data_IF_126117218234
#
_entry.id   IF_126117218234
#
_cell.length_a   1.000
_cell.length_b   1.000
_cell.length_c   1.000
_cell.angle_alpha   90.00
_cell.angle_beta   90.00
_cell.angle_gamma   90.00
#
_symmetry.space_group_name_H-M   'P 1'
#
loop_
_entity.id
_entity.type
_entity.pdbx_description
1 polymer ?
#
# COMPACT_ATOMS: atom_id res chain seq x y z
N UNK A 1 -1.01 -12.87 15.17
CA UNK A 1 -1.18 -13.84 13.57
C UNK A 1 -0.66 -15.52 13.86
N UNK A 2 0.32 -15.47 14.09
CA UNK A 2 1.40 -17.20 14.16
C UNK A 2 0.68 -17.77 12.37
N UNK A 3 1.03 -16.68 11.74
CA UNK A 3 1.63 -16.24 9.94
C UNK A 3 2.97 -17.67 9.69
N UNK A 4 3.25 -17.79 8.94
CA UNK A 4 4.27 -18.88 8.29
C UNK A 4 4.41 -18.24 7.21
N UNK A 5 6.16 -18.01 6.93
CA UNK A 5 6.24 -17.84 5.77
C UNK A 5 6.57 -18.85 4.66
N UNK A 6 6.17 -19.26 3.68
CA UNK A 6 6.54 -20.14 2.16
C UNK A 6 7.09 -19.66 1.61
N UNK A 7 7.38 -20.49 0.63
CA UNK A 7 7.65 -20.16 -0.61
C UNK A 7 7.39 -21.20 -1.91
N UNK A 8 6.38 -20.58 -2.74
CA UNK A 8 5.80 -21.60 -3.54
C UNK A 8 6.39 -21.23 -4.58
N UNK A 9 7.04 -22.41 -5.74
CA UNK A 9 7.67 -22.00 -7.39
C UNK A 9 6.86 -21.12 -8.14
N UNK A 10 7.30 -20.46 -8.73
CA UNK A 10 6.98 -19.31 -9.66
C UNK A 10 6.35 -19.42 -11.06
N UNK A 11 6.36 -20.70 -11.59
CA UNK A 11 6.11 -21.71 -12.43
C UNK A 11 4.71 -22.29 -12.41
N UNK A 12 3.39 -22.12 -13.03
CA UNK A 12 2.46 -23.08 -13.01
C UNK A 12 1.95 -23.90 -14.11
N UNK A 13 1.94 -25.08 -14.24
CA UNK A 13 1.25 -25.64 -15.74
C UNK A 13 -0.33 -24.79 -15.90
N UNK A 14 -0.78 -25.33 -17.45
CA UNK A 14 -1.78 -25.00 -17.72
C UNK A 14 -2.56 -25.60 -17.09
N UNK A 15 -2.62 -26.94 -17.28
CA UNK A 15 -3.95 -28.02 -16.44
C UNK A 15 -4.64 -27.24 -15.61
N UNK A 16 -3.99 -26.74 -14.25
CA UNK A 16 -3.82 -25.97 -13.27
C UNK A 16 -4.47 -25.27 -13.13
N UNK A 17 -3.85 -23.95 -13.94
CA UNK A 17 -4.28 -22.70 -14.40
C UNK A 17 -5.72 -22.59 -14.91
N UNK A 18 -6.26 -23.10 -15.80
CA UNK A 18 -7.15 -23.28 -16.54
C UNK A 18 -8.12 -24.11 -15.67
N UNK A 19 -8.39 -24.73 -15.08
CA UNK A 19 -9.30 -24.67 -13.56
C UNK A 19 -10.06 -23.49 -13.02
N UNK A 20 -9.12 -21.99 -13.29
CA UNK A 20 -9.73 -21.15 -12.18
C UNK A 20 -10.32 -20.26 -13.37
N UNK A 21 -9.83 -20.33 -14.38
CA UNK A 21 -10.72 -19.68 -15.87
C UNK A 21 -11.93 -20.32 -16.03
N UNK A 22 -11.95 -21.34 -15.79
CA UNK A 22 -13.50 -21.87 -16.35
C UNK A 22 -14.63 -21.61 -15.18
N UNK A 23 -13.88 -21.38 -13.78
CA UNK A 23 -14.57 -20.50 -12.38
C UNK A 23 -14.94 -19.91 -12.46
N UNK A 24 -13.92 -18.88 -12.66
CA UNK A 24 -13.99 -17.36 -12.22
C UNK A 24 -14.17 -16.75 -14.18
N UNK A 25 -15.30 -16.25 -14.28
CA UNK A 25 -14.98 -15.51 -15.50
C UNK A 25 -14.39 -14.01 -15.28
N UNK A 26 -13.64 -14.04 -16.38
CA UNK A 26 -12.95 -12.42 -16.94
C UNK A 26 -11.36 -13.23 -16.29
N UNK A 27 -11.02 -14.30 -15.76
CA UNK A 27 -9.31 -14.79 -15.91
C UNK A 27 -8.54 -15.10 -16.82
N UNK A 28 -8.50 -13.65 -17.83
CA UNK A 28 -7.36 -14.22 -19.17
C UNK A 28 -7.83 -12.97 -19.80
N UNK A 29 -6.37 -12.47 -20.60
CA UNK A 29 -4.85 -12.52 -20.05
C UNK A 29 -3.93 -11.50 -19.44
N UNK A 30 -3.33 -11.38 -18.89
CA UNK A 30 -1.97 -10.68 -18.72
C UNK A 30 -1.26 -11.87 -18.06
N UNK A 31 -1.32 -13.20 -18.62
CA UNK A 31 -0.16 -14.42 -18.29
C UNK A 31 1.13 -14.29 -19.12
N UNK A 32 2.37 -14.05 -18.59
CA UNK A 32 3.36 -14.78 -19.12
C UNK A 32 3.58 -15.82 -19.94
N UNK A 33 3.64 -16.20 -20.50
CA UNK A 33 4.07 -17.95 -21.05
C UNK A 33 5.42 -17.99 -21.65
N UNK A 34 6.20 -19.39 -20.79
CA UNK A 34 7.58 -19.85 -20.86
C UNK A 34 7.06 -21.47 -22.33
N UNK A 35 7.40 -20.94 -23.41
CA UNK A 35 7.63 -21.97 -24.20
C UNK A 35 8.99 -22.70 -25.15
N UNK A 36 9.94 -21.96 -24.92
CA UNK A 36 11.25 -22.72 -24.88
C UNK A 36 12.40 -22.21 -23.93
N UNK A 37 12.83 -23.51 -23.48
CA UNK A 37 14.49 -23.41 -22.90
C UNK A 37 15.70 -23.61 -23.89
N UNK A 38 16.81 -22.61 -23.94
CA UNK A 38 17.20 -22.28 -25.28
C UNK A 38 17.07 -22.29 -25.86
N UNK A 39 17.30 -22.95 -27.33
CA UNK A 39 16.45 -23.70 -28.35
C UNK A 39 15.56 -24.26 -28.61
N UNK A 40 15.15 -25.25 -27.45
CA UNK A 40 14.34 -26.18 -27.58
C UNK A 40 12.91 -25.33 -26.93
N UNK A 41 12.13 -26.31 -27.76
CA UNK A 41 10.26 -26.36 -27.45
C UNK A 41 10.30 -26.87 -26.15
N UNK A 42 9.51 -26.17 -25.46
CA UNK A 42 9.04 -27.13 -24.35
C UNK A 42 7.67 -27.87 -24.88
N UNK A 43 7.60 -29.32 -24.39
CA UNK A 43 6.45 -30.08 -24.71
C UNK A 43 5.12 -29.96 -24.13
N UNK A 44 5.05 -28.78 -23.24
CA UNK A 44 3.83 -28.16 -22.61
C UNK A 44 4.23 -26.76 -22.27
N UNK A 45 3.63 -25.75 -22.40
CA UNK A 45 4.25 -24.41 -22.09
C UNK A 45 3.67 -24.56 -20.77
N UNK A 46 4.12 -22.83 -20.24
CA UNK A 46 4.64 -22.98 -18.47
C UNK A 46 3.98 -21.76 -18.31
N UNK A 47 3.35 -21.30 -17.13
CA UNK A 47 2.94 -19.65 -17.68
C UNK A 47 4.02 -19.54 -16.02
N UNK A 48 4.28 -18.13 -16.26
CA UNK A 48 4.42 -17.38 -15.13
C UNK A 48 3.61 -16.99 -14.46
N UNK A 49 3.40 -17.17 -12.99
CA UNK A 49 2.09 -16.71 -11.84
C UNK A 49 1.69 -15.23 -12.32
N UNK A 50 0.43 -15.10 -12.33
CA UNK A 50 -0.12 -13.78 -11.76
C UNK A 50 -0.48 -13.58 -10.76
N UNK A 51 -0.82 -14.73 -9.99
CA UNK A 51 -1.08 -14.82 -7.97
C UNK A 51 -0.79 -16.25 -8.25
N UNK A 52 -1.16 -16.76 -7.01
CA UNK A 52 -0.35 -18.32 -6.32
C UNK A 52 -1.67 -18.92 -6.27
N UNK A 53 -2.98 -18.70 -6.05
CA UNK A 53 -4.67 -19.13 -5.88
C UNK A 53 -3.90 -20.70 -6.33
N UNK A 54 -3.78 -20.79 -7.56
CA UNK A 54 -3.51 -21.88 -8.48
C UNK A 54 -2.36 -22.57 -8.56
N UNK A 55 -1.54 -21.74 -7.60
CA UNK A 55 -0.08 -23.06 -7.03
C UNK A 55 -0.15 -23.27 -5.67
N UNK A 56 -0.76 -22.53 -4.77
CA UNK A 56 -0.92 -22.93 -3.54
C UNK A 56 -1.77 -24.14 -3.47
N UNK A 57 -3.09 -23.77 -3.65
CA UNK A 57 -4.46 -24.46 -3.14
C UNK A 57 -5.11 -25.70 -3.74
N UNK A 58 -3.71 -26.97 -4.57
CA UNK A 58 -3.45 -28.41 -4.99
C UNK A 58 -3.10 -28.79 -3.48
N UNK A 59 -2.02 -27.89 -3.10
CA UNK A 59 -1.80 -28.17 -1.87
C UNK A 59 -1.97 -28.21 -0.69
N UNK A 60 -2.93 -27.15 -0.36
CA UNK A 60 -3.91 -27.31 0.48
C UNK A 60 -4.76 -28.62 0.56
N UNK A 61 -5.27 -28.72 -0.41
CA UNK A 61 -6.42 -29.96 -0.62
C UNK A 61 -5.58 -31.42 -0.09
N UNK A 62 -4.16 -31.36 0.10
CA UNK A 62 -3.17 -32.31 0.41
C UNK A 62 -2.84 -32.36 1.83
N UNK A 63 -2.59 -31.19 1.84
CA UNK A 63 -2.37 -31.48 3.80
C UNK A 63 -3.30 -31.12 4.38
N UNK A 64 -4.25 -30.32 3.95
CA UNK A 64 -5.94 -30.50 5.39
C UNK A 64 -6.59 -31.93 4.88
N UNK A 65 -6.84 -32.66 5.81
CA UNK A 65 -7.08 -33.73 6.12
C UNK A 65 -8.21 -33.57 7.44
N UNK A 66 -7.84 -33.21 8.55
CA UNK A 66 -9.25 -32.68 9.97
C UNK A 66 -8.80 -31.52 10.33
N UNK A 67 -10.15 -31.26 11.26
CA UNK A 67 -10.30 -30.03 12.05
C UNK A 67 -8.58 -29.71 12.45
N UNK A 68 -7.82 -30.54 13.13
CA UNK A 68 -6.65 -30.39 13.79
C UNK A 68 -5.65 -29.62 12.68
N UNK A 69 -5.85 -29.78 11.32
CA UNK A 69 -4.64 -29.19 10.06
C UNK A 69 -5.48 -27.89 10.21
N UNK A 70 -6.11 -27.09 10.78
CA UNK A 70 -6.68 -26.00 10.19
C UNK A 70 -6.28 -25.45 11.80
N UNK A 71 -6.37 -23.68 12.04
CA UNK A 71 -6.22 -23.19 10.54
C UNK A 71 -4.87 -23.22 10.16
N UNK A 72 -5.36 -22.79 8.83
CA UNK A 72 -4.10 -22.81 8.19
C UNK A 72 -3.73 -21.91 7.45
N UNK A 73 -2.66 -21.01 8.06
CA UNK A 73 -1.45 -19.87 8.18
C UNK A 73 -0.31 -19.59 7.20
N UNK A 74 -0.35 -18.98 5.77
CA UNK A 74 0.71 -19.18 4.88
C UNK A 74 0.70 -17.48 4.74
N UNK A 75 2.05 -17.27 4.32
CA UNK A 75 2.71 -16.00 3.65
C UNK A 75 3.99 -16.07 2.40
N UNK A 76 3.94 -15.52 1.58
CA UNK A 76 4.86 -15.21 0.69
C UNK A 76 5.55 -13.54 0.46
N UNK A 77 6.45 -13.67 0.60
CA UNK A 77 7.19 -12.65 -0.77
C UNK A 77 8.01 -13.33 -1.74
N UNK A 78 7.71 -12.22 -2.76
CA UNK A 78 8.16 -12.75 -4.27
C UNK A 78 7.48 -12.00 -5.09
N UNK A 79 8.44 -11.94 -6.58
CA UNK A 79 7.49 -11.38 -7.47
C UNK A 79 6.02 -11.81 -7.85
N UNK A 80 5.88 -11.29 -8.59
CA UNK A 80 4.59 -12.03 -9.51
C UNK A 80 4.68 -11.16 -11.25
N UNK A 81 4.19 -11.67 -11.80
CA UNK A 81 3.62 -10.85 -14.01
C UNK A 81 3.02 -10.96 -14.09
N UNK A 82 2.50 -10.03 -14.41
CA UNK A 82 1.07 -9.55 -15.23
C UNK A 82 1.47 -8.58 -16.07
N UNK A 83 1.73 -9.19 -17.28
CA UNK A 83 1.77 -8.88 -18.60
C UNK A 83 0.13 -7.24 -19.03
N UNK A 84 0.16 -6.31 -18.48
CA UNK A 84 -0.45 -5.41 -18.85
C UNK A 84 -0.31 -4.72 -19.91
N UNK A 85 -1.24 -4.26 -20.70
CA UNK A 85 -1.36 -3.73 -21.88
C UNK A 85 -1.17 -2.24 -21.42
N UNK A 86 -1.87 -1.91 -20.57
CA UNK A 86 -1.85 0.25 -20.53
C UNK A 86 -0.25 0.26 -20.36
N UNK A 87 0.19 1.59 -19.77
CA UNK A 87 1.60 2.36 -20.28
C UNK A 87 1.83 2.13 -18.84
N UNK A 88 2.93 1.60 -18.14
CA UNK A 88 3.44 0.94 -17.47
C UNK A 88 3.93 2.57 -16.16
N UNK A 89 3.56 2.66 -15.18
CA UNK A 89 4.03 3.51 -14.55
C UNK A 89 4.98 3.07 -13.36
N UNK A 90 6.40 3.66 -12.81
CA UNK A 90 6.98 3.19 -12.46
C UNK A 90 6.45 3.08 -10.76
N UNK A 91 6.59 1.55 -10.13
CA UNK A 91 5.49 1.06 -8.26
C UNK A 91 4.08 1.15 -8.83
N UNK A 92 3.44 2.21 -9.86
CA UNK A 92 1.84 2.30 -9.57
C UNK A 92 1.29 0.98 -10.30
N UNK A 93 2.32 0.48 -11.47
CA UNK A 93 1.81 -0.23 -12.52
C UNK A 93 2.63 -0.80 -13.36
N UNK A 94 3.74 -2.18 -12.60
CA UNK A 94 5.04 -2.49 -13.47
C UNK A 94 4.19 -4.05 -14.17
N UNK A 95 4.70 -4.51 -14.52
CA UNK A 95 4.44 -5.61 -15.88
C UNK A 95 5.01 -6.67 -14.42
N UNK A 96 6.08 -6.37 -13.94
CA UNK A 96 6.87 -7.42 -12.77
C UNK A 96 7.13 -6.51 -11.17
N UNK A 97 6.11 -6.97 -10.19
CA UNK A 97 6.24 -6.28 -9.27
C UNK A 97 6.68 -6.91 -7.99
N UNK A 98 6.97 -6.77 -6.99
CA UNK A 98 7.34 -7.25 -5.71
C UNK A 98 6.02 -7.37 -5.12
N UNK A 99 5.85 -8.38 -4.16
CA UNK A 99 4.58 -8.16 -3.25
C UNK A 99 4.67 -9.24 -2.25
N UNK A 100 4.10 -8.99 -1.05
CA UNK A 100 3.54 -10.01 -0.29
C UNK A 100 2.36 -10.32 -1.15
N UNK A 101 1.83 -12.42 -0.35
CA UNK A 101 0.33 -12.57 -0.87
C UNK A 101 0.20 -13.46 0.61
N UNK A 102 -0.89 -13.98 1.29
CA UNK A 102 -1.28 -14.52 2.29
C UNK A 102 -2.37 -14.87 2.13
N UNK A 103 -2.36 -16.59 2.50
CA UNK A 103 -3.64 -17.52 2.04
C UNK A 103 -3.74 -18.16 3.33
N UNK A 104 -4.99 -18.20 4.00
CA UNK A 104 -5.15 -19.19 5.00
C UNK A 104 -6.63 -19.93 4.39
N UNK A 105 -7.00 -21.30 5.42
CA UNK A 105 -7.93 -21.89 5.39
C UNK A 105 -8.51 -22.39 6.66
N UNK A 106 -9.60 -22.20 7.34
CA UNK A 106 -10.16 -22.30 8.59
C UNK A 106 -11.72 -23.10 8.65
N UNK A 107 -12.07 -23.63 9.70
CA UNK A 107 -12.89 -24.54 9.76
C UNK A 107 -14.35 -24.22 9.41
N UNK A 108 -14.42 -22.75 9.82
CA UNK A 108 -16.10 -21.76 9.88
C UNK A 108 -15.61 -20.63 9.40
N UNK A 109 -17.17 -19.86 8.94
CA UNK A 109 -16.88 -18.48 8.27
C UNK A 109 -16.63 -17.70 9.51
N UNK A 110 -16.87 -18.05 10.82
CA UNK A 110 -16.96 -17.07 11.75
C UNK A 110 -15.16 -16.87 11.92
N UNK A 111 -14.59 -17.82 12.19
CA UNK A 111 -13.09 -17.61 11.82
C UNK A 111 -12.44 -17.05 11.01
N UNK A 112 -12.88 -17.52 9.59
CA UNK A 112 -12.61 -16.93 8.53
C UNK A 112 -12.97 -15.29 8.51
N UNK A 113 -14.24 -14.92 8.75
CA UNK A 113 -15.06 -13.40 9.07
C UNK A 113 -14.53 -12.82 10.31
N UNK A 114 -14.95 -11.43 10.75
CA UNK A 114 -14.29 -10.99 11.50
C UNK A 114 -15.46 -10.69 12.64
N UNK A 115 -16.33 -11.31 13.20
CA UNK A 115 -16.81 -11.11 13.86
C UNK A 115 -17.57 -11.45 15.54
N UNK A 116 -16.22 -12.24 15.62
CA UNK A 116 -16.43 -13.16 17.43
C UNK A 116 -15.47 -13.59 17.60
N UNK A 117 -13.73 -13.50 17.38
CA UNK A 117 -13.07 -13.49 18.46
C UNK A 117 -11.25 -13.09 18.29
N UNK A 118 -11.05 -11.90 18.97
CA UNK A 118 -9.87 -11.07 18.83
C UNK A 118 -8.31 -12.14 19.34
N UNK A 119 -8.74 -13.61 18.60
CA UNK A 119 -7.59 -14.64 18.69
C UNK A 119 -7.21 -15.46 17.25
N UNK A 120 -7.94 -14.63 15.89
CA UNK A 120 -7.81 -15.12 14.69
C UNK A 120 -7.78 -14.09 14.14
N UNK A 121 -6.52 -14.48 12.76
CA UNK A 121 -6.10 -13.87 11.67
C UNK A 121 -7.58 -13.39 10.76
N UNK A 122 -8.31 -12.16 10.81
CA UNK A 122 -9.29 -11.92 9.99
C UNK A 122 -9.07 -11.33 8.51
N UNK A 123 -9.94 -11.35 7.92
CA UNK A 123 -9.72 -10.16 6.80
C UNK A 123 -9.70 -8.49 7.45
N UNK A 124 -9.98 -8.20 8.38
CA UNK A 124 -10.13 -6.99 8.97
C UNK A 124 -8.70 -6.79 9.90
N UNK A 125 -8.47 -7.67 10.23
CA UNK A 125 -6.90 -7.74 11.01
C UNK A 125 -5.91 -7.52 10.43
N UNK A 126 -5.94 -8.20 8.83
CA UNK A 126 -4.86 -7.65 8.00
C UNK A 126 -4.71 -6.41 7.38
N UNK A 127 -6.19 -6.03 7.40
CA UNK A 127 -6.69 -4.50 6.40
C UNK A 127 -5.93 -3.37 7.43
N UNK A 128 -6.10 -3.96 8.70
CA UNK A 128 -5.61 -2.79 9.92
C UNK A 128 -4.19 -2.98 9.57
N UNK A 129 -3.59 -3.93 9.43
CA UNK A 129 -1.82 -4.00 9.35
C UNK A 129 -1.51 -2.98 8.27
N UNK A 130 -2.60 -2.92 6.16
CA UNK A 130 -2.11 -2.43 5.53
C UNK A 130 -2.43 -0.37 5.99
N UNK A 131 -3.62 -0.47 6.78
CA UNK A 131 -3.63 0.95 7.42
C UNK A 131 -2.72 1.35 8.37
N UNK A 132 -1.94 0.59 9.03
CA UNK A 132 -0.79 0.80 9.72
C UNK A 132 0.26 1.25 8.95
N UNK A 133 0.37 0.08 7.59
CA UNK A 133 1.80 0.35 7.21
C UNK A 133 1.64 1.47 6.47
N UNK A 134 0.30 2.58 5.55
CA UNK A 134 0.60 3.04 5.27
C UNK A 134 0.25 4.28 6.28
N UNK A 135 -0.25 4.61 7.16
CA UNK A 135 -0.04 5.87 8.08
C UNK A 135 0.74 5.87 9.14
N UNK A 136 1.14 4.43 9.42
CA UNK A 136 2.33 4.48 10.62
C UNK A 136 3.47 4.73 10.13
N UNK A 137 3.66 4.40 9.00
CA UNK A 137 5.02 4.07 8.04
C UNK A 137 4.94 5.03 7.34
N UNK A 138 4.18 4.95 6.24
CA UNK A 138 4.65 5.82 5.13
C UNK A 138 3.93 7.63 5.15
N UNK A 139 3.36 7.95 6.41
CA UNK A 139 2.13 8.74 6.87
C UNK A 139 1.52 9.17 5.59
N UNK A 140 0.91 8.01 4.59
CA UNK A 140 0.02 8.22 4.21
C UNK A 140 -1.64 7.89 4.94
N UNK A 141 -2.54 9.09 4.23
CA UNK A 141 -3.78 8.53 5.00
C UNK A 141 -4.75 7.35 3.80
N UNK A 142 -5.22 6.69 4.66
CA UNK A 142 -5.89 5.37 3.67
C UNK A 142 -7.03 5.28 4.51
N UNK A 143 -8.41 5.55 3.52
CA UNK A 143 -9.71 4.71 3.98
C UNK A 143 -10.17 3.19 3.43
N UNK A 144 -10.22 2.74 4.99
CA UNK A 144 -10.61 1.00 4.97
C UNK A 144 -12.45 1.24 4.54
N UNK A 145 -12.29 0.44 3.85
CA UNK A 145 -13.39 -0.09 3.01
C UNK A 145 -13.97 -1.35 2.41
N UNK A 146 -15.04 -1.77 1.94
CA UNK A 146 -15.47 -3.15 1.02
C UNK A 146 -15.63 -2.06 -0.25
N UNK A 147 -15.01 -3.25 -1.38
CA UNK A 147 -15.35 -2.98 -2.83
C UNK A 147 -17.26 -3.12 -2.82
N UNK A 148 -17.47 -2.81 -4.46
CA UNK A 148 -18.96 -2.81 -5.04
C UNK A 148 -18.78 -4.41 -5.70
N UNK A 149 -19.97 -4.94 -5.92
CA UNK A 149 -19.79 -6.51 -6.62
C UNK A 149 -19.11 -6.15 -7.91
N UNK A 150 -19.06 -5.46 -8.46
CA UNK A 150 -18.53 -4.95 -9.44
C UNK A 150 -17.07 -5.16 -9.97
N UNK A 151 -16.53 -4.28 -8.77
CA UNK A 151 -15.09 -4.42 -8.39
C UNK A 151 -14.17 -4.78 -6.98
N UNK A 152 -15.18 -6.04 -6.41
CA UNK A 152 -14.44 -7.41 -5.84
C UNK A 152 -13.38 -7.88 -6.25
N UNK A 153 -12.96 -8.70 -5.69
CA UNK A 153 -12.39 -9.92 -6.55
C UNK A 153 -13.28 -11.16 -6.88
N UNK A 154 -12.92 -11.26 -8.03
CA UNK A 154 -13.73 -12.32 -8.71
C UNK A 154 -14.23 -13.84 -7.87
N UNK A 155 -13.01 -14.20 -7.93
CA UNK A 155 -13.52 -15.45 -6.76
C UNK A 155 -13.68 -15.46 -5.43
N UNK A 156 -14.23 -14.07 -4.82
CA UNK A 156 -14.14 -14.32 -3.48
C UNK A 156 -15.83 -13.96 -3.51
N UNK A 157 -15.78 -13.89 -2.06
CA UNK A 157 -17.20 -13.92 -1.07
C UNK A 157 -17.29 -12.50 -0.92
N UNK A 158 -16.25 -11.86 -0.94
CA UNK A 158 -15.93 -10.11 -0.84
C UNK A 158 -14.72 -9.67 -0.50
N UNK A 159 -14.47 -8.50 -0.70
CA UNK A 159 -13.01 -7.72 -1.04
C UNK A 159 -13.22 -6.80 0.10
N UNK A 160 -12.66 -6.40 0.88
CA UNK A 160 -12.19 -5.30 1.53
C UNK A 160 -10.76 -4.98 1.41
N UNK A 161 -10.41 -3.32 1.60
CA UNK A 161 -9.53 -2.28 0.63
C UNK A 161 -9.12 -1.33 1.73
N UNK A 162 -7.83 -1.04 1.65
CA UNK A 162 -7.22 0.51 1.64
C UNK A 162 -7.46 1.82 0.51
N UNK A 163 -7.79 2.60 0.63
CA UNK A 163 -7.71 3.61 -1.01
C UNK A 163 -7.54 4.66 -0.09
N UNK A 164 -6.35 5.09 -1.26
CA UNK A 164 -5.73 6.33 -1.06
C UNK A 164 -5.72 7.67 -2.24
N UNK A 165 -5.51 8.41 -1.89
CA UNK A 165 -5.94 9.50 -3.14
C UNK A 165 -4.61 10.58 -3.30
N UNK A 166 -4.71 10.12 -4.53
CA UNK A 166 -4.04 11.11 -4.97
C UNK A 166 -3.91 13.31 -5.41
N UNK A 167 -3.81 13.96 -4.64
CA UNK A 167 -4.61 15.13 -4.49
C UNK A 167 -4.13 15.65 -6.34
N UNK A 168 -3.24 15.75 -6.29
CA UNK A 168 -2.48 16.32 -7.39
C UNK A 168 -2.99 15.83 -8.53
N UNK A 169 -3.33 14.60 -8.99
CA UNK A 169 -3.90 14.36 -10.18
C UNK A 169 -5.44 13.90 -9.74
N UNK A 170 -6.20 13.93 -8.86
CA UNK A 170 -7.20 13.87 -8.39
C UNK A 170 -7.70 12.43 -8.65
N UNK A 171 -6.93 11.24 -8.46
CA UNK A 171 -7.45 10.35 -8.57
C UNK A 171 -7.52 9.01 -7.02
N UNK A 172 -8.15 8.20 -7.11
CA UNK A 172 -7.95 6.94 -6.34
C UNK A 172 -7.66 6.26 -6.29
N UNK A 173 -6.87 5.44 -5.93
CA UNK A 173 -5.75 4.50 -6.01
C UNK A 173 -5.89 3.53 -4.86
N UNK A 174 -6.16 1.81 -5.02
CA UNK A 174 -5.89 0.91 -3.97
C UNK A 174 -4.49 0.67 -3.57
N UNK A 175 -4.32 0.62 -2.26
CA UNK A 175 -2.88 1.05 -1.51
C UNK A 175 -3.16 -0.67 -1.42
N UNK A 176 -3.62 -1.79 -0.74
CA UNK A 176 -3.57 -2.89 -0.37
C UNK A 176 -5.46 -3.12 -0.16
N UNK A 177 -5.25 -5.45 -0.53
CA UNK A 177 -6.38 -5.49 -0.39
C UNK A 177 -6.78 -7.05 0.42
N UNK A 178 -7.80 -7.07 1.07
CA UNK A 178 -8.16 -8.44 2.17
C UNK A 178 -9.10 -9.03 1.34
N UNK A 179 -9.23 -10.34 0.80
CA UNK A 179 -10.42 -10.69 0.57
C UNK A 179 -10.93 -12.04 1.42
N UNK A 180 -12.37 -11.82 1.65
CA UNK A 180 -12.67 -13.41 1.92
C UNK A 180 -13.02 -13.80 0.97
N UNK A 181 -12.42 -15.39 0.54
CA UNK A 181 -12.86 -16.03 -0.28
C UNK A 181 -13.89 -17.19 -0.21
N UNK A 182 -14.22 -17.26 0.84
CA UNK A 182 -15.79 -18.23 0.98
C UNK A 182 -15.19 -19.52 0.68
N UNK A 183 -16.11 -20.20 0.37
CA UNK A 183 -15.57 -21.63 -0.14
C UNK A 183 -15.52 -22.06 -1.59
N UNK A 184 -15.47 -21.00 -2.13
CA UNK A 184 -15.31 -20.98 -3.91
C UNK A 184 -14.26 -21.36 -4.03
N UNK A 185 -12.95 -21.27 -3.65
CA UNK A 185 -11.57 -21.70 -4.20
C UNK A 185 -11.68 -23.00 -3.59
N UNK A 186 -12.27 -23.52 -2.04
CA UNK A 186 -12.47 -24.38 -1.93
C UNK A 186 -13.44 -25.69 -2.52
N UNK A 187 -13.87 -25.29 -2.84
CA UNK A 187 -14.88 -26.61 -4.35
C UNK A 187 -14.39 -26.40 -4.95
N UNK A 188 -13.69 -25.34 -5.74
CA UNK A 188 -13.19 -25.56 -7.21
C UNK A 188 -11.72 -26.69 -6.95
N UNK A 189 -10.91 -26.50 -5.99
CA UNK A 189 -9.73 -27.51 -5.74
C UNK A 189 -10.08 -28.17 -4.71
N UNK A 190 -10.96 -28.80 -4.11
CA UNK A 190 -11.54 -30.20 -3.28
C UNK A 190 -11.30 -29.64 -2.17
N UNK A 191 -10.56 -29.03 -1.36
CA UNK A 191 -10.00 -28.41 -0.45
C UNK A 191 -10.92 -28.63 0.91
N UNK A 192 -11.30 -30.22 1.42
CA UNK A 192 -12.02 -30.64 2.03
C UNK A 192 -11.50 -30.75 3.63
N UNK A 193 -11.89 -30.98 4.62
CA UNK A 193 -11.14 -31.63 5.87
C UNK A 193 -12.87 -32.56 6.71
N UNK A 194 -11.93 -33.23 7.67
CA UNK A 194 -13.16 -34.11 8.57
C UNK A 194 -13.38 -33.17 9.71
N UNK A 195 -14.26 -32.44 10.04
CA UNK A 195 -15.08 -31.63 10.82
C UNK A 195 -14.43 -32.82 12.65
N UNK A 196 -14.78 -31.97 13.80
CA UNK A 196 -15.00 -32.65 15.10
C UNK A 196 -15.95 -33.77 15.02
N UNK A 197 -16.89 -33.85 14.43
CA UNK A 197 -18.43 -35.03 14.44
C UNK A 197 -17.96 -35.87 13.30
N UNK A 198 -16.78 -35.84 12.53
CA UNK A 198 -16.47 -36.98 11.71
C UNK A 198 -16.83 -36.49 10.13
N UNK A 199 -17.35 -35.65 9.79
CA UNK A 199 -18.05 -35.40 8.71
C UNK A 199 -17.69 -34.48 7.92
N UNK A 200 -17.78 -35.10 6.61
CA UNK A 200 -16.80 -34.05 5.77
C UNK A 200 -17.46 -32.21 4.96
N UNK A 201 -16.28 -31.68 5.83
CA UNK A 201 -16.75 -30.16 5.18
C UNK A 201 -15.56 -29.80 4.64
N UNK A 202 -16.04 -28.20 3.73
CA UNK A 202 -15.35 -27.21 3.27
C UNK A 202 -14.45 -26.08 4.00
N UNK A 203 -13.36 -25.96 3.69
CA UNK A 203 -12.52 -25.07 4.18
C UNK A 203 -12.98 -23.65 3.55
N UNK A 204 -12.85 -22.44 4.75
CA UNK A 204 -13.06 -21.28 4.53
C UNK A 204 -12.00 -20.56 4.55
N UNK A 205 -12.11 -19.65 3.29
CA UNK A 205 -10.85 -18.98 2.64
C UNK A 205 -10.41 -18.06 3.07
N UNK A 206 -9.34 -17.19 3.34
CA UNK A 206 -8.93 -15.17 3.02
C UNK A 206 -7.69 -15.35 2.10
N UNK A 207 -7.83 -14.59 1.17
CA UNK A 207 -6.25 -14.22 0.66
C UNK A 207 -6.41 -12.65 0.61
N UNK A 208 -4.88 -12.09 0.90
CA UNK A 208 -4.73 -10.96 1.30
C UNK A 208 -3.12 -10.42 0.21
N UNK A 209 -3.12 -9.43 0.20
CA UNK A 209 -2.23 -8.60 -0.50
C UNK A 209 -1.58 -7.36 -0.91
N UNK A 210 -0.34 -6.80 -0.60
CA UNK A 210 0.57 -5.66 -0.95
C UNK A 210 1.39 -5.83 -1.90
N UNK A 211 1.70 -4.68 -2.81
CA UNK A 211 2.77 -4.50 -3.09
C UNK A 211 3.63 -3.07 -3.57
N UNK A 212 4.74 -3.41 -3.78
CA UNK A 212 5.96 -1.94 -4.12
C UNK A 212 5.40 -1.07 -4.42
N UNK A 213 3.28 -0.82 -4.84
CA UNK A 213 2.86 0.31 -5.47
C UNK A 213 2.61 1.09 -4.20
N UNK A 214 2.61 1.09 -3.19
CA UNK A 214 3.23 1.43 -1.49
C UNK A 214 3.81 2.61 -1.79
N UNK A 215 5.02 1.98 -2.40
CA UNK A 215 6.01 2.99 -2.21
C UNK A 215 5.97 4.26 -3.52
N UNK A 216 5.18 4.02 -4.44
CA UNK A 216 4.55 4.60 -5.39
C UNK A 216 3.68 5.66 -4.76
N UNK A 217 3.15 5.74 -4.13
CA UNK A 217 1.92 6.15 -3.38
C UNK A 217 2.29 6.81 -2.38
N UNK A 218 3.40 7.05 -1.37
CA UNK A 218 4.06 7.65 -0.47
C UNK A 218 4.86 9.00 -1.30
N UNK A 219 5.34 8.42 -2.62
CA UNK A 219 6.31 9.29 -3.22
C UNK A 219 5.23 10.28 -3.96
N UNK A 220 4.58 10.19 -4.44
CA UNK A 220 3.35 11.21 -5.07
C UNK A 220 2.49 11.80 -4.16
N UNK A 221 2.42 11.16 -2.86
CA UNK A 221 1.93 11.94 -1.32
C UNK A 221 2.79 13.34 -1.04
N UNK A 222 3.74 12.73 -1.15
CA UNK A 222 5.02 13.46 0.23
C UNK A 222 5.80 14.86 -1.17
N UNK A 223 6.00 14.03 -2.86
CA UNK A 223 7.08 14.55 -3.00
C UNK A 223 6.81 16.12 -3.52
N UNK A 224 7.93 17.06 -3.48
CA UNK A 224 7.98 18.65 -4.05
C UNK A 224 8.55 18.82 -4.85
N UNK A 225 8.55 19.83 -5.32
CA UNK A 225 9.53 20.56 -6.68
C UNK A 225 10.80 20.46 -6.22
N UNK A 226 11.35 20.04 -5.29
CA UNK A 226 12.70 20.02 -4.67
C UNK A 226 13.32 18.27 -4.63
N UNK A 227 11.92 17.51 -4.88
CA UNK A 227 12.21 15.95 -5.16
C UNK A 227 11.53 15.38 -4.00
N UNK A 228 12.65 14.14 -3.76
CA UNK A 228 11.61 12.76 -2.71
C UNK A 228 11.23 13.38 -1.43
N UNK A 229 10.66 13.27 -0.57
CA UNK A 229 10.24 13.65 0.60
C UNK A 229 9.70 12.44 1.49
N UNK A 230 10.87 11.62 2.08
CA UNK A 230 10.75 10.82 3.16
C UNK A 230 10.22 10.73 4.24
N UNK A 231 9.10 10.00 5.04
CA UNK A 231 8.70 9.44 6.07
C UNK A 231 10.26 8.74 6.60
N UNK A 232 10.57 9.33 8.08
CA UNK A 232 11.82 8.79 8.57
C UNK A 232 11.83 7.41 8.95
N UNK A 233 10.51 6.80 8.94
CA UNK A 233 10.18 5.51 9.51
C UNK A 233 10.47 4.61 8.56
N UNK A 234 11.39 5.32 7.26
CA UNK A 234 11.35 4.24 6.01
C UNK A 234 12.47 5.11 5.27
N UNK A 235 12.82 5.93 5.35
CA UNK A 235 14.01 6.62 5.07
C UNK A 235 15.28 6.22 4.79
N UNK A 236 16.36 5.57 4.54
CA UNK A 236 17.25 4.78 4.51
C UNK A 236 18.23 5.03 5.04
N UNK A 237 18.48 6.62 4.88
CA UNK A 237 19.14 7.51 5.74
C UNK A 237 18.69 8.75 6.09
N UNK A 238 18.23 9.07 7.58
CA UNK A 238 17.38 9.40 8.09
C UNK A 238 17.73 10.78 8.70
N UNK A 239 19.45 10.97 8.52
CA UNK A 239 20.19 12.17 9.07
C UNK A 239 21.34 12.25 8.62
N UNK A 240 21.35 13.45 7.20
CA UNK A 240 22.80 13.46 6.89
C UNK A 240 23.57 15.23 7.29
N UNK A 241 24.75 14.17 7.15
CA UNK A 241 25.79 15.58 8.04
C UNK A 241 26.48 16.18 6.93
N UNK A 242 26.91 17.47 6.97
CA UNK A 242 27.29 18.36 5.98
C UNK A 242 28.72 18.78 6.46
N UNK A 243 29.94 18.92 6.47
CA UNK A 243 30.97 20.04 6.80
C UNK A 243 30.92 21.20 6.26
N UNK A 244 30.78 22.44 6.83
CA UNK A 244 30.95 23.36 6.02
C UNK A 244 32.22 24.13 6.45
N UNK A 245 33.34 24.00 5.48
CA UNK A 245 34.24 24.43 5.33
C UNK A 245 34.37 25.97 4.84
N UNK A 246 35.93 26.42 5.60
CA UNK A 246 36.36 27.72 5.17
C UNK A 246 37.71 27.58 5.05
N UNK A 247 37.97 28.79 4.05
CA UNK A 247 39.29 29.30 4.23
C UNK A 247 39.80 29.43 5.46
N UNK A 248 40.77 29.04 6.45
CA UNK A 248 41.29 29.55 8.19
C UNK A 248 40.30 29.37 8.76
N UNK A 249 39.73 28.06 8.76
CA UNK A 249 38.79 27.50 9.77
C UNK A 249 39.85 26.46 10.50
N UNK A 250 39.39 25.72 11.31
CA UNK A 250 39.47 24.64 12.33
C UNK A 250 38.75 23.20 11.30
N UNK A 251 39.27 23.01 10.11
CA UNK A 251 38.92 21.91 9.37
C UNK A 251 38.75 20.43 10.07
N UNK A 252 39.66 20.42 10.61
CA UNK A 252 39.79 18.93 11.43
C UNK A 252 38.84 18.93 12.32
N UNK A 253 38.81 20.02 12.88
CA UNK A 253 37.87 19.84 13.89
C UNK A 253 36.17 19.88 14.05
N UNK A 254 35.96 20.21 12.69
CA UNK A 254 34.51 20.42 12.10
C UNK A 254 34.58 18.49 11.33
N UNK A 255 35.63 18.00 11.08
CA UNK A 255 35.47 16.69 10.86
C UNK A 255 35.36 15.62 11.64
N UNK A 256 36.11 16.39 13.06
CA UNK A 256 35.80 15.11 14.05
C UNK A 256 34.58 15.64 14.81
N UNK A 257 33.71 16.72 14.72
CA UNK A 257 32.63 17.09 15.09
C UNK A 257 31.60 15.91 14.21
N UNK A 258 31.80 16.63 12.98
CA UNK A 258 30.82 15.43 12.06
C UNK A 258 30.69 13.66 12.45
N UNK A 259 32.39 13.36 12.64
CA UNK A 259 31.60 12.01 12.87
C UNK A 259 31.92 11.59 14.20
N UNK A 260 31.98 12.85 15.49
CA UNK A 260 31.03 12.22 16.49
C UNK A 260 29.63 12.44 16.39
N UNK A 261 29.40 13.31 15.75
CA UNK A 261 27.74 13.46 15.68
C UNK A 261 27.19 12.20 14.97
N UNK A 262 27.93 11.59 13.59
CA UNK A 262 27.33 10.53 13.13
C UNK A 262 27.36 9.10 13.82
N UNK A 263 28.23 9.05 15.00
CA UNK A 263 28.71 7.91 15.72
C UNK A 263 27.77 7.99 16.97
N UNK A 264 27.35 9.40 17.59
CA UNK A 264 26.36 9.36 18.94
C UNK A 264 24.59 9.02 17.93
N UNK A 265 24.40 9.40 16.74
CA UNK A 265 23.33 9.30 16.47
C UNK A 265 22.91 7.62 15.71
N UNK A 266 24.12 7.29 15.24
CA UNK A 266 23.80 5.67 14.97
C UNK A 266 23.67 5.03 16.61
N UNK A 267 24.37 4.93 17.24
CA UNK A 267 24.89 4.40 18.48
C UNK A 267 23.05 4.75 19.40
N UNK A 268 22.94 5.64 19.02
CA UNK A 268 20.91 5.73 19.18
C UNK A 268 20.38 4.94 18.69
N UNK A 269 20.62 4.24 17.08
CA UNK A 269 19.30 3.40 16.54
C UNK A 269 19.08 4.24 14.95
N UNK A 270 19.90 5.73 15.17
CA UNK A 270 19.15 6.39 13.97
C UNK A 270 20.46 6.22 12.80
N UNK A 271 19.82 6.52 11.75
CA UNK A 271 19.93 5.91 10.72
C UNK A 271 20.69 7.59 10.06
N UNK A 272 22.31 7.25 10.31
CA UNK A 272 23.15 8.52 10.16
C UNK A 272 23.89 8.70 9.26
N UNK A 273 24.40 9.52 7.86
CA UNK A 273 25.81 9.24 7.68
C UNK A 273 26.90 10.75 7.28
N UNK A 274 27.51 10.77 6.88
CA UNK A 274 28.16 12.16 6.52
C UNK A 274 28.65 12.54 4.93
N UNK A 275 28.63 13.20 4.27
CA UNK A 275 28.95 13.73 3.22
C UNK A 275 30.38 14.46 3.16
N UNK A 276 31.54 14.02 3.32
CA UNK A 276 32.46 13.95 2.74
C UNK A 276 33.37 14.40 1.78
N UNK A 277 32.55 14.39 0.89
CA UNK A 277 33.52 14.75 -0.55
C UNK A 277 33.61 15.86 -0.98
N UNK A 278 35.10 16.24 -0.96
CA UNK A 278 36.07 17.49 -1.11
C UNK A 278 35.39 18.21 -2.72
N UNK A 279 34.92 17.38 -3.50
CA UNK A 279 35.06 17.87 -4.78
C UNK A 279 33.67 18.78 -5.20
N UNK A 280 32.67 18.42 -4.12
CA UNK A 280 31.04 19.29 -4.02
C UNK A 280 31.12 20.61 -2.88
N UNK A 281 30.73 21.70 -3.60
CA UNK A 281 30.24 22.68 -2.10
C UNK A 281 29.64 21.99 -1.79
N UNK A 282 29.08 23.04 -0.28
CA UNK A 282 28.18 22.19 0.54
C UNK A 282 26.72 22.62 -0.26
N UNK A 283 26.32 23.53 -0.84
CA UNK A 283 25.33 23.94 -1.55
C UNK A 283 24.86 23.22 -2.60
N UNK A 284 25.58 22.21 -3.09
CA UNK A 284 25.18 20.71 -3.82
C UNK A 284 25.23 19.90 -3.46
N UNK A 285 25.53 19.42 -2.08
CA UNK A 285 25.42 18.44 -1.50
C UNK A 285 23.86 19.11 -1.09
N UNK A 286 23.76 20.01 -0.44
CA UNK A 286 22.23 20.36 0.12
C UNK A 286 21.09 20.00 -0.85
N UNK A 287 21.59 20.41 -1.99
CA UNK A 287 20.16 19.94 -3.38
C UNK A 287 20.61 18.72 -3.09
N UNK A 288 21.95 18.06 -3.45
CA UNK A 288 21.72 16.40 -3.59
C UNK A 288 20.82 15.50 -2.45
N UNK A 289 20.87 16.00 -1.26
CA UNK A 289 20.60 14.85 -0.30
C UNK A 289 18.66 15.45 -0.15
N UNK A 290 18.69 16.78 -0.10
CA UNK A 290 16.86 17.15 -0.42
C UNK A 290 16.24 16.57 -1.94
N UNK A 291 16.98 16.70 -2.95
CA UNK A 291 16.29 15.57 -4.20
C UNK A 291 16.05 14.11 -3.71
N UNK A 292 17.12 13.27 -2.50
CA UNK A 292 17.01 12.24 -2.14
C UNK A 292 16.22 12.12 -1.46
N UNK A 293 15.23 13.18 -0.81
CA UNK A 293 14.69 13.15 0.12
C UNK A 293 15.17 12.82 2.38
N UNK A 294 16.27 13.07 2.13
CA UNK A 294 16.92 13.07 3.84
C UNK A 294 15.94 13.30 4.57
N UNK A 295 15.43 13.39 5.46
CA UNK A 295 14.19 13.61 6.55
C UNK A 295 15.42 14.58 6.59
N UNK A 296 16.40 15.18 7.70
CA UNK A 296 16.84 15.87 8.12
C UNK A 296 18.68 16.00 7.65
N UNK A 297 18.71 17.26 7.68
CA UNK A 297 20.29 17.62 7.13
C UNK A 297 20.64 18.54 8.49
N UNK A 298 22.08 17.70 8.76
CA UNK A 298 22.74 18.57 9.85
C UNK A 298 24.27 19.37 9.11
N UNK A 299 24.06 20.12 9.57
CA UNK A 299 24.61 21.64 8.71
C UNK A 299 26.25 21.81 10.38
N UNK A 300 27.62 21.49 9.82
CA UNK A 300 28.39 21.95 11.35
C UNK A 300 29.52 22.99 10.79
N UNK A 301 29.49 24.36 10.71
CA UNK A 301 30.56 25.22 10.15
C UNK A 301 31.36 25.36 11.63
N UNK A 302 32.19 26.64 11.26
CA UNK A 302 32.61 27.12 12.67
C UNK A 302 32.22 27.62 13.39
N UNK A 303 31.33 28.40 13.26
CA UNK A 303 30.37 29.01 14.33
C UNK A 303 29.40 27.74 15.31
N UNK A 304 29.30 26.63 14.62
CA UNK A 304 28.18 25.56 14.85
C UNK A 304 29.43 25.09 16.23
N UNK A 305 30.82 24.80 15.58
CA UNK A 305 31.50 24.09 16.70
C UNK A 305 32.26 25.14 17.44
N UNK A 306 32.19 26.54 17.49
CA UNK A 306 32.34 27.63 18.10
C UNK A 306 31.39 27.89 19.52
N UNK A 307 30.26 27.07 19.08
CA UNK A 307 28.84 27.38 20.17
C UNK A 307 29.01 26.00 21.04
N UNK A 308 29.46 24.94 20.29
CA UNK A 308 29.22 23.73 20.59
C UNK A 308 27.34 23.09 20.57
N UNK A 309 27.65 22.99 19.26
CA UNK A 309 25.54 23.02 18.55
C UNK A 309 26.32 22.41 17.27
N UNK A 310 24.89 22.02 16.85
CA UNK A 310 24.91 21.99 15.22
C UNK A 310 23.45 22.57 14.32
N UNK A 311 23.57 23.02 13.20
CA UNK A 311 22.53 23.40 12.63
C UNK A 311 21.67 22.06 12.10
N UNK A 312 20.15 22.07 12.41
CA UNK A 312 19.31 21.44 11.38
C UNK A 312 18.69 22.06 10.76
N UNK A 313 18.49 20.73 10.23
CA UNK A 313 17.25 21.42 8.45
C UNK A 313 16.14 20.57 8.24
N UNK A 314 14.67 20.59 8.43
CA UNK A 314 14.36 19.87 7.79
C UNK A 314 14.03 19.58 6.47
N UNK A 315 13.79 18.56 5.33
CA UNK A 315 13.25 18.36 4.71
C UNK A 315 12.10 18.79 4.26
N UNK A 316 10.92 18.46 4.74
CA UNK A 316 9.41 18.92 4.78
C UNK A 316 9.26 19.78 4.49
N UNK A 317 9.53 21.17 5.59
CA UNK A 317 8.94 22.09 5.65
C UNK A 317 10.43 23.37 5.16
N UNK A 318 11.86 23.09 5.14
CA UNK A 318 12.68 23.43 5.46
C UNK A 318 12.95 24.64 6.36
N UNK A 319 12.60 24.33 7.44
CA UNK A 319 13.24 24.55 9.43
C UNK A 319 14.13 24.24 9.81
N UNK A 320 14.76 25.63 10.21
CA UNK A 320 15.97 25.84 10.15
C UNK A 320 15.44 25.68 12.26
N UNK A 321 16.56 24.80 12.91
CA UNK A 321 16.95 24.95 14.45
C UNK A 321 18.04 24.37 14.48
N UNK A 322 19.20 24.84 15.66
CA UNK A 322 20.18 24.93 16.08
C UNK A 322 20.08 23.99 17.53
N UNK A 323 20.67 22.70 17.26
CA UNK A 323 20.39 22.03 18.60
C UNK A 323 22.05 22.15 19.35
N UNK A 324 21.74 22.10 20.30
CA UNK A 324 23.46 21.72 21.20
C UNK A 324 23.84 20.09 21.30
N UNK A 325 25.05 20.32 21.48
CA UNK A 325 25.71 19.02 21.02
C UNK A 325 25.08 17.56 22.72
N UNK A 326 25.03 18.34 23.52
CA UNK A 326 24.61 17.57 24.78
C UNK A 326 23.51 16.75 24.62
N UNK A 327 22.14 18.17 23.89
CA UNK A 327 20.99 16.98 23.52
C UNK A 327 20.97 16.63 21.63
N UNK A 328 22.23 16.01 21.47
CA UNK A 328 22.04 15.95 19.73
C UNK A 328 20.90 15.07 19.77
N UNK A 329 21.19 13.52 20.73
CA UNK A 329 20.33 12.43 19.61
C UNK A 329 18.86 12.80 20.56
N UNK A 330 18.45 13.26 21.28
CA UNK A 330 17.09 13.39 21.94
C UNK A 330 16.50 14.45 21.06
N UNK A 331 16.80 15.76 20.79
CA UNK A 331 16.07 16.71 19.62
C UNK A 331 16.41 16.23 18.12
N UNK A 332 17.03 14.82 18.08
CA UNK A 332 17.00 14.66 16.45
C UNK A 332 15.93 13.76 16.27
N UNK A 333 15.69 13.01 17.77
CA UNK A 333 14.83 12.04 17.88
C UNK A 333 13.15 12.75 17.72
N UNK A 334 13.17 13.96 18.51
CA UNK A 334 12.07 14.64 18.67
C UNK A 334 11.63 15.38 17.35
N UNK A 335 12.52 15.62 16.54
CA UNK A 335 12.43 16.02 15.02
C UNK A 335 12.21 15.46 13.79
N UNK A 336 13.05 13.89 14.11
CA UNK A 336 12.26 13.10 13.12
C UNK A 336 10.90 12.37 13.36
N UNK A 337 10.46 12.53 14.99
CA UNK A 337 9.41 11.82 15.09
C UNK A 337 7.99 13.16 14.34
N UNK A 338 8.46 14.68 14.57
CA UNK A 338 7.54 15.49 14.17
C UNK A 338 7.78 15.85 12.71
N UNK A 339 8.67 15.59 12.18
CA UNK A 339 8.59 15.62 10.63
C UNK A 339 7.70 13.97 10.53
N UNK A 340 7.76 12.70 10.63
CA UNK A 340 6.76 11.61 10.81
C UNK A 340 5.73 11.88 10.62
N UNK A 341 4.74 12.97 11.75
CA UNK A 341 3.74 13.53 11.95
C UNK A 341 2.84 14.23 11.15
N UNK A 342 4.16 15.23 11.01
CA UNK A 342 3.79 16.47 10.11
C UNK A 342 3.60 16.39 8.39
N UNK A 343 4.19 15.29 8.24
CA UNK A 343 3.48 14.73 6.80
C UNK A 343 2.31 14.08 7.08
N UNK A 344 2.23 13.25 8.08
CA UNK A 344 0.82 12.74 7.71
C UNK A 344 -0.79 13.64 8.21
N UNK A 345 -0.20 14.57 8.63
CA UNK A 345 -1.17 15.71 9.09
C UNK A 345 -1.62 16.58 8.09
N UNK A 346 -0.44 17.04 6.97
CA UNK A 346 -0.83 17.35 5.75
C UNK A 346 -1.41 17.03 4.53
N UNK A 347 -0.96 15.28 4.47
CA UNK A 347 -1.49 14.52 3.58
C UNK A 347 -2.74 14.21 3.96
N UNK A 348 -3.02 14.16 5.25
CA UNK A 348 -4.42 13.77 5.81
C UNK A 348 -5.44 15.21 5.21
N UNK A 349 -5.03 16.34 5.72
CA UNK A 349 -5.43 17.67 5.32
C UNK A 349 -5.72 17.71 3.84
N UNK A 350 -5.07 17.65 2.71
CA UNK A 350 -5.10 17.64 1.74
C UNK A 350 -5.79 16.49 1.01
N UNK A 351 -5.94 15.73 1.43
CA UNK A 351 -6.75 14.39 1.02
C UNK A 351 -8.48 14.92 1.55
N UNK A 352 -9.06 15.38 2.86
CA UNK A 352 -9.85 15.80 3.51
C UNK A 352 -10.85 16.94 3.05
N UNK A 353 -9.69 17.57 2.29
CA UNK A 353 -10.16 18.90 1.21
C UNK A 353 -10.67 18.77 -0.36
N UNK A 354 -9.62 17.36 -0.83
CA UNK A 354 -10.67 16.92 -1.95
C UNK A 354 -11.73 15.77 -1.30
N UNK A 355 -12.76 15.75 -0.58
CA UNK A 355 -13.28 14.88 -0.22
C UNK A 355 -14.88 15.92 -0.62
N UNK A 356 -15.40 15.26 -1.45
CA UNK A 356 -16.85 16.09 -1.33
C UNK A 356 -18.30 14.84 -1.45
N UNK A 357 -19.24 16.06 -0.31
CA UNK A 357 -20.11 14.74 -0.15
C UNK A 357 -21.22 15.04 -1.35
N UNK A 358 -21.94 14.51 -2.11
CA UNK A 358 -22.72 14.95 -3.00
C UNK A 358 -23.90 13.76 -2.64
N UNK A 359 -25.40 14.27 -3.13
CA UNK A 359 -26.99 13.71 -3.28
C UNK A 359 -27.27 13.54 -4.41
N UNK A 360 -26.82 14.47 -5.26
CA UNK A 360 -27.70 14.53 -6.89
C UNK A 360 -26.60 14.17 -8.07
N UNK A 361 -26.95 13.78 -9.58
CA UNK A 361 -26.13 13.66 -10.26
C UNK A 361 -25.35 14.98 -10.99
N UNK A 362 -26.34 15.66 -10.75
CA UNK A 362 -25.25 17.26 -11.31
C UNK A 362 -24.34 17.77 -9.96
N UNK A 363 -24.34 17.42 -8.62
CA UNK A 363 -23.32 17.68 -7.97
C UNK A 363 -21.78 16.30 -7.98
N UNK A 364 -22.66 15.40 -8.26
CA UNK A 364 -21.26 14.02 -8.78
C UNK A 364 -20.60 14.44 -10.35
N UNK A 365 -21.38 14.99 -10.94
CA UNK A 365 -20.85 15.11 -12.42
C UNK A 365 -19.85 16.48 -12.41
N UNK A 366 -19.82 17.51 -11.58
CA UNK A 366 -19.33 18.68 -11.11
C UNK A 366 -18.21 17.73 -10.18
N UNK A 367 -18.27 17.07 -9.02
CA UNK A 367 -16.92 17.17 -8.75
C UNK A 367 -16.30 16.12 -9.34
N UNK A 368 -16.87 15.19 -10.42
CA UNK A 368 -15.70 14.43 -11.05
C UNK A 368 -14.91 15.48 -11.92
N UNK A 369 -15.50 16.79 -12.36
CA UNK A 369 -15.13 17.50 -13.17
C UNK A 369 -13.59 18.28 -12.60
N UNK A 370 -13.93 18.70 -11.16
CA UNK A 370 -12.94 19.33 -10.26
C UNK A 370 -12.22 18.08 -10.04
N UNK A 371 -12.06 16.83 -10.00
CA UNK A 371 -11.11 15.57 -9.44
C UNK A 371 -11.26 15.42 -8.02
N UNK A 372 -12.32 15.57 -7.64
CA UNK A 372 -12.54 15.49 -5.85
C UNK A 372 -12.94 14.09 -5.94
N UNK A 373 -12.65 13.67 -4.77
CA UNK A 373 -13.01 12.08 -4.27
C UNK A 373 -14.46 12.14 -4.18
N UNK A 374 -15.37 11.54 -4.23
CA UNK A 374 -16.60 11.95 -4.02
C UNK A 374 -17.13 10.76 -2.97
N UNK A 375 -17.89 11.57 -1.75
CA UNK A 375 -18.82 10.48 -1.04
C UNK A 375 -20.14 10.78 -1.46
N UNK A 376 -21.00 9.38 -2.18
CA UNK A 376 -22.13 9.84 -2.68
C UNK A 376 -23.19 8.32 -1.56
N UNK A 377 -24.38 8.80 -1.59
CA UNK A 377 -25.50 7.63 -1.35
C UNK A 377 -25.92 6.65 -2.38
N UNK A 378 -25.43 5.72 -2.63
CA UNK A 378 -25.83 4.45 -3.72
C UNK A 378 -26.77 3.28 -3.12
N UNK A 379 -27.25 2.75 -4.07
CA UNK A 379 -27.99 1.92 -3.85
C UNK A 379 -27.35 -0.28 -3.78
N UNK A 380 -26.17 0.00 -4.00
CA UNK A 380 -25.11 -0.74 -4.23
C UNK A 380 -26.28 -1.94 -5.63
N UNK A 381 -25.90 -1.35 -6.61
CA UNK A 381 -26.62 -2.08 -7.99
C UNK A 381 -25.92 -2.31 -8.91
N UNK A 382 -24.81 -3.37 -9.82
CA UNK A 382 -23.78 -3.32 -10.66
C UNK A 382 -24.58 -2.59 -11.55
N UNK A 383 -25.49 -2.61 -11.93
CA UNK A 383 -25.88 -1.45 -13.59
C UNK A 383 -25.75 -0.30 -13.02
N UNK A 384 -26.10 0.23 -12.10
CA UNK A 384 -25.84 1.49 -11.56
C UNK A 384 -24.72 2.05 -11.75
N UNK A 385 -23.85 0.91 -11.60
CA UNK A 385 -22.12 1.80 -11.65
C UNK A 385 -21.56 1.19 -12.63
N UNK A 386 -22.32 0.21 -13.48
CA UNK A 386 -21.73 0.33 -15.18
C UNK A 386 -22.47 1.57 -15.88
N UNK A 387 -23.81 2.02 -15.39
CA UNK A 387 -24.40 3.34 -16.12
C UNK A 387 -23.40 4.79 -15.86
N UNK A 388 -23.18 4.75 -14.23
CA UNK A 388 -22.15 6.22 -14.19
C UNK A 388 -20.96 6.04 -14.90
N UNK A 389 -20.28 4.57 -14.64
CA UNK A 389 -18.80 4.45 -15.41
C UNK A 389 -19.08 5.11 -17.03
N UNK A 390 -20.26 4.80 -17.69
CA UNK A 390 -20.59 5.08 -18.59
C UNK A 390 -20.71 6.66 -19.37
N UNK A 391 -21.56 6.76 -18.12
CA UNK A 391 -21.63 8.56 -18.23
C UNK A 391 -20.38 9.78 -18.32
N UNK A 392 -19.51 9.04 -16.99
CA UNK A 392 -18.68 9.87 -17.17
C UNK A 392 -16.94 9.53 -17.56
N UNK A 393 -17.42 8.57 -18.91
CA UNK A 393 -16.54 8.16 -19.82
C UNK A 393 -15.84 9.88 -20.68
N UNK A 394 -14.70 10.08 -19.94
CA UNK A 394 -14.16 10.84 -21.04
C UNK A 394 -12.40 10.22 -21.24
N UNK A 395 -11.85 11.74 -21.71
CA UNK A 395 -10.04 11.44 -22.02
C UNK A 395 -9.12 11.62 -20.49
N UNK A 396 -9.90 11.69 -19.40
CA UNK A 396 -9.30 11.35 -18.16
C UNK A 396 -9.47 10.09 -17.67
N UNK A 397 -10.03 8.94 -17.85
CA UNK A 397 -11.13 7.72 -17.71
C UNK A 397 -12.17 8.16 -17.03
N UNK A 398 -12.99 7.46 -16.73
CA UNK A 398 -14.22 7.29 -16.47
C UNK A 398 -14.03 7.67 -14.66
N UNK A 399 -15.24 7.40 -13.99
CA UNK A 399 -15.48 7.94 -12.40
C UNK A 399 -16.29 5.98 -12.15
N UNK A 400 -15.49 5.54 -11.18
CA UNK A 400 -15.74 3.72 -10.51
C UNK A 400 -15.62 4.26 -9.17
N UNK A 401 -16.29 3.05 -8.46
CA UNK A 401 -16.43 3.01 -6.67
C UNK A 401 -14.98 2.53 -6.73
N UNK A 402 -14.52 3.55 -5.63
CA UNK A 402 -13.36 3.42 -4.66
C UNK A 402 -13.61 2.16 -3.37
N UNK A 403 -14.31 2.41 -2.78
CA UNK A 403 -14.58 1.85 -1.88
C UNK A 403 -16.00 2.01 -0.95
N UNK A 404 -16.95 0.81 -0.50
CA UNK A 404 -17.82 1.67 0.41
C UNK A 404 -16.83 2.12 1.98
N UNK A 405 -16.69 3.14 2.65
CA UNK A 405 -15.72 3.11 3.39
C UNK A 405 -16.46 2.41 4.87
N UNK A 406 -15.76 1.94 5.81
CA UNK A 406 -16.99 1.25 7.38
C UNK A 406 -16.67 2.25 7.97
N UNK A 407 -16.52 3.20 7.85
CA UNK A 407 -16.76 4.75 8.86
C UNK A 407 -17.48 5.72 8.10
N UNK A 408 -18.60 5.32 8.22
CA UNK A 408 -19.78 6.30 7.30
C UNK A 408 -20.83 7.10 7.85
N UNK A 409 -20.97 8.51 7.86
CA UNK A 409 -21.91 9.42 8.04
C UNK A 409 -23.31 8.12 8.55
N UNK A 410 -24.13 8.43 8.77
CA UNK A 410 -25.73 8.75 9.12
C UNK A 410 -26.06 8.74 7.48
N UNK A 411 -27.00 7.67 7.08
CA UNK A 411 -27.53 7.53 6.20
C UNK A 411 -29.31 7.81 6.65
N UNK A 412 -29.59 8.65 6.31
CA UNK A 412 -31.25 9.09 6.67
C UNK A 412 -31.67 8.37 5.93
N UNK A 413 -33.14 7.98 6.59
CA UNK A 413 -34.32 6.91 5.77
C UNK A 413 -34.58 8.06 4.65
N UNK A 414 -35.15 7.23 3.73
CA UNK A 414 -35.31 7.43 2.30
C UNK A 414 -34.29 8.50 1.80
N UNK A 415 -33.26 8.38 1.86
CA UNK A 415 -32.66 8.99 1.30
C UNK A 415 -31.73 8.28 -0.26
N UNK A 416 -31.77 8.75 -1.49
CA UNK A 416 -32.13 8.28 -2.54
C UNK A 416 -30.70 8.03 -3.37
N UNK A 417 -30.35 7.06 -4.08
CA UNK A 417 -29.48 7.08 -4.95
C UNK A 417 -28.94 7.92 -5.33
N UNK A 418 -27.25 8.86 -5.76
CA UNK A 418 -26.83 9.74 -6.27
C UNK A 418 -27.95 10.37 -8.22
N UNK A 419 -27.23 8.64 -8.52
CA UNK A 419 -27.57 8.15 -9.77
C UNK A 419 -28.46 7.48 -10.54
N UNK A 420 -29.79 6.88 -9.53
CA UNK A 420 -30.46 6.38 -10.27
C UNK A 420 -31.96 6.61 -9.76
N UNK A 421 -31.69 7.14 -8.26
CA UNK A 421 -33.29 7.79 -7.76
C UNK A 421 -34.01 6.33 -6.76
N UNK A 422 -33.51 5.42 -6.81
CA UNK A 422 -33.71 3.98 -5.82
C UNK A 422 -32.98 4.85 -4.54
N UNK A 423 -34.01 3.86 -3.65
CA UNK A 423 -33.18 3.66 -2.16
C UNK A 423 -32.09 3.45 -1.89
N UNK A 424 -30.95 4.64 -1.53
CA UNK A 424 -29.68 4.65 -1.19
C UNK A 424 -29.52 2.81 -0.03
N UNK A 425 -28.45 2.47 -0.37
CA UNK A 425 -28.18 1.40 0.93
C UNK A 425 -26.89 1.89 1.63
N UNK A 426 -26.13 2.45 1.38
CA UNK A 426 -24.59 2.67 2.15
C UNK A 426 -24.08 4.07 1.28
N UNK A 427 -23.26 4.89 2.08
CA UNK A 427 -22.49 5.93 1.56
C UNK A 427 -21.11 5.28 0.99
N UNK A 428 -20.66 5.31 -0.27
CA UNK A 428 -19.81 4.78 -1.19
C UNK A 428 -18.57 6.08 -1.44
N UNK A 429 -17.06 5.97 -1.80
CA UNK A 429 -16.51 6.70 -2.38
C UNK A 429 -16.50 6.12 -4.05
N UNK A 430 -16.41 7.29 -4.66
CA UNK A 430 -16.47 7.12 -5.83
C UNK A 430 -15.01 8.46 -6.59
N UNK A 431 -14.67 7.89 -7.29
CA UNK A 431 -13.93 8.91 -8.24
C UNK A 431 -12.78 8.30 -9.56
N UNK A 432 -12.41 9.17 -10.26
CA UNK A 432 -11.39 8.76 -10.97
C UNK A 432 -10.24 8.01 -10.71
N UNK A 433 -9.43 6.61 -10.90
CA UNK A 433 -9.28 5.74 -10.31
C UNK A 433 -7.15 5.31 -11.28
N UNK A 434 -6.17 5.45 -10.43
CA UNK A 434 -5.33 4.81 -11.59
C UNK A 434 -5.47 3.21 -12.04
#
# INVERSE_FOLDING_TARGET
>A
MKIKNSYFPLFVSPGVLQKEKDHIEGFAPEVAWVTKSGESDLEVPIAIRPTSETVMYPYFSKWIRGHRDLPLRLNQWCNVVRWEFSNPTPFIRSREFLWQEGHTAFATKEEADADVFRLYVTVLEILELYRRIYEDFLAVPVSKGKKSELEKFAGGLYTTTVEAFIPNTGRGIQGATSHCLGQNFATMFEINFENEKGEKAMVWQNSWGFTTRTIGVMIMVHGDDKGLVLPPKVAATQVIVIPVLYKDANNQGIFDACAATVKNLNESGIRAEADYRDNYSPGWKYSHWEMKGVPLRIEIGPKDLANNQVRAVRRDNGAKTDITVANLVEQVNDVLASIQQNLFDVAKQKRDACVQVVKTWDEFAEAVSQKKLILAPWCDEEDVEKDVKARTKGEMGAAKTLCSPFDQPELPEGTLCFASGKPAKKWTYWGRSY
#
